data_IF_250416401877
#
_entry.id   IF_250416401877
#
_cell.length_a   1.000
_cell.length_b   1.000
_cell.length_c   1.000
_cell.angle_alpha   90.00
_cell.angle_beta   90.00
_cell.angle_gamma   90.00
#
_symmetry.space_group_name_H-M   'P 1'
#
loop_
_entity.id
_entity.type
_entity.pdbx_description
1 polymer ?
#
# COMPACT_ATOMS: atom_id res chain seq x y z
N UNK A 1 -28.05 -31.10 15.25
CA UNK A 1 -27.87 -30.30 17.18
C UNK A 1 -29.05 -29.47 17.72
N UNK A 2 -29.78 -28.65 16.53
CA UNK A 2 -30.95 -27.75 17.40
C UNK A 2 -32.04 -28.79 17.25
N UNK A 3 -32.76 -29.44 16.38
CA UNK A 3 -33.58 -30.14 16.22
C UNK A 3 -33.63 -31.24 17.66
N UNK A 4 -32.41 -31.64 18.07
CA UNK A 4 -32.36 -33.00 19.22
C UNK A 4 -32.17 -31.77 20.05
N UNK A 5 -31.56 -30.80 20.32
CA UNK A 5 -31.92 -29.80 21.55
C UNK A 5 -33.47 -29.33 21.81
N UNK A 6 -34.21 -29.12 21.02
CA UNK A 6 -35.70 -28.88 20.95
C UNK A 6 -36.25 -30.43 21.44
N UNK A 7 -36.06 -31.75 20.69
CA UNK A 7 -36.96 -32.67 21.25
C UNK A 7 -36.77 -33.00 22.61
N UNK A 8 -35.07 -32.86 23.35
CA UNK A 8 -35.25 -33.32 24.56
C UNK A 8 -35.70 -32.47 25.41
N UNK A 9 -35.16 -30.95 25.35
CA UNK A 9 -36.01 -30.01 26.19
C UNK A 9 -37.72 -30.29 26.04
N UNK A 10 -38.45 -30.70 25.22
CA UNK A 10 -39.75 -31.05 25.38
C UNK A 10 -40.08 -32.28 25.58
N UNK A 11 -39.50 -33.29 25.50
CA UNK A 11 -39.53 -34.38 26.47
C UNK A 11 -39.39 -34.32 28.29
N UNK A 12 -37.89 -33.36 28.21
CA UNK A 12 -37.84 -33.12 30.03
C UNK A 12 -39.24 -32.66 30.29
N UNK A 13 -39.29 -31.45 29.89
CA UNK A 13 -40.90 -30.68 30.04
C UNK A 13 -42.09 -31.34 30.20
N UNK A 14 -42.33 -32.68 29.74
CA UNK A 14 -43.28 -33.57 29.81
C UNK A 14 -43.24 -34.64 30.74
N UNK A 15 -42.26 -35.06 30.93
CA UNK A 15 -41.44 -36.01 31.96
C UNK A 15 -41.74 -35.31 33.75
N UNK A 16 -41.39 -34.41 33.54
CA UNK A 16 -41.04 -33.67 34.81
C UNK A 16 -42.20 -32.32 34.85
N UNK A 17 -42.91 -32.45 34.02
CA UNK A 17 -44.24 -30.76 34.57
C UNK A 17 -43.97 -29.90 34.60
N UNK A 18 -42.61 -29.79 34.66
CA UNK A 18 -42.19 -28.71 33.85
C UNK A 18 -41.78 -27.39 33.07
N UNK A 19 -42.39 -26.61 33.20
CA UNK A 19 -42.73 -25.44 32.06
C UNK A 19 -41.46 -25.65 31.23
N UNK A 20 -41.69 -25.63 29.75
CA UNK A 20 -40.18 -25.17 28.90
C UNK A 20 -39.29 -24.10 29.58
N UNK A 21 -40.28 -22.45 29.80
CA UNK A 21 -39.68 -21.43 30.17
C UNK A 21 -38.49 -21.42 31.32
N UNK A 22 -39.31 -22.38 32.48
CA UNK A 22 -38.64 -22.67 33.32
C UNK A 22 -36.87 -23.54 33.00
N UNK A 23 -36.88 -24.22 32.26
CA UNK A 23 -36.08 -25.09 32.02
C UNK A 23 -34.95 -24.82 31.04
N UNK A 24 -34.90 -23.75 30.14
CA UNK A 24 -34.66 -23.00 29.29
C UNK A 24 -32.93 -22.10 29.95
N UNK A 25 -33.17 -21.66 31.51
CA UNK A 25 -31.75 -20.95 31.91
C UNK A 25 -30.85 -22.02 32.34
N UNK A 26 -31.59 -23.39 32.69
CA UNK A 26 -30.48 -24.09 33.21
C UNK A 26 -29.90 -24.90 31.58
N UNK A 27 -30.57 -24.60 30.78
CA UNK A 27 -29.81 -25.20 29.59
C UNK A 27 -28.96 -24.25 28.44
N UNK A 28 -29.08 -23.02 29.15
CA UNK A 28 -28.30 -21.88 28.14
C UNK A 28 -28.68 -21.42 27.24
N UNK A 29 -29.93 -21.53 27.03
CA UNK A 29 -30.91 -20.77 26.20
C UNK A 29 -32.10 -19.59 26.03
N UNK A 30 -31.86 -18.63 25.48
CA UNK A 30 -32.99 -17.64 25.74
C UNK A 30 -34.21 -18.08 25.17
N UNK A 31 -35.59 -17.25 26.16
CA UNK A 31 -36.67 -17.58 25.04
C UNK A 31 -36.67 -17.27 23.77
N UNK A 32 -36.13 -16.10 23.09
CA UNK A 32 -35.99 -15.94 22.17
C UNK A 32 -35.30 -16.83 20.77
N UNK A 33 -34.77 -17.69 21.24
CA UNK A 33 -33.56 -18.39 20.76
C UNK A 33 -34.59 -19.60 20.51
N UNK A 34 -35.22 -19.87 21.53
CA UNK A 34 -35.75 -20.94 21.96
C UNK A 34 -37.10 -21.29 21.06
N UNK A 35 -37.75 -19.95 20.95
CA UNK A 35 -38.85 -20.47 19.90
C UNK A 35 -38.77 -20.20 18.50
N UNK A 36 -37.39 -19.50 18.41
CA UNK A 36 -36.53 -19.47 16.82
C UNK A 36 -36.22 -20.85 16.31
N UNK A 37 -35.65 -21.51 17.09
CA UNK A 37 -35.16 -23.15 16.83
C UNK A 37 -36.19 -23.78 17.25
N UNK A 38 -37.69 -23.98 17.40
CA UNK A 38 -38.65 -24.53 17.49
C UNK A 38 -39.46 -24.15 16.18
N UNK A 39 -39.69 -23.29 15.82
CA UNK A 39 -40.01 -22.53 14.03
C UNK A 39 -39.29 -23.01 13.13
N UNK A 40 -38.31 -23.15 13.24
CA UNK A 40 -37.53 -23.75 12.03
C UNK A 40 -36.84 -25.47 12.27
N UNK A 41 -37.43 -25.28 13.58
CA UNK A 41 -37.09 -27.41 13.89
C UNK A 41 -37.55 -27.87 12.04
N UNK A 42 -37.34 -28.88 12.12
CA UNK A 42 -37.33 -29.67 10.45
C UNK A 42 -37.52 -29.01 9.13
N UNK A 43 -36.90 -27.61 9.35
CA UNK A 43 -36.90 -26.91 8.16
C UNK A 43 -35.03 -26.85 7.76
N UNK A 44 -34.76 -27.19 6.83
CA UNK A 44 -33.59 -27.21 6.40
C UNK A 44 -32.99 -25.67 6.14
N UNK A 45 -31.56 -25.19 6.57
CA UNK A 45 -31.32 -23.88 7.08
C UNK A 45 -30.83 -23.64 5.58
N UNK A 46 -31.43 -23.38 4.74
CA UNK A 46 -30.55 -22.61 3.76
C UNK A 46 -29.88 -21.73 3.86
N UNK A 47 -28.59 -21.73 4.15
CA UNK A 47 -27.53 -20.75 4.26
C UNK A 47 -27.43 -19.89 2.95
N UNK A 48 -27.86 -18.30 3.67
CA UNK A 48 -27.82 -17.59 1.78
C UNK A 48 -26.40 -17.27 2.04
N UNK A 49 -25.50 -17.51 2.63
CA UNK A 49 -24.25 -18.16 2.14
C UNK A 49 -23.56 -18.78 0.68
N UNK A 50 -24.37 -19.42 0.13
CA UNK A 50 -24.30 -20.14 -0.95
C UNK A 50 -25.17 -19.57 -2.19
N UNK A 51 -25.65 -18.47 -1.85
CA UNK A 51 -26.33 -17.92 -3.51
C UNK A 51 -25.69 -16.70 -3.57
N UNK A 52 -25.27 -16.89 -4.79
CA UNK A 52 -24.45 -15.95 -4.83
C UNK A 52 -25.02 -14.63 -4.82
N UNK A 53 -24.00 -13.39 -4.37
CA UNK A 53 -24.67 -12.23 -4.45
C UNK A 53 -24.20 -11.37 -5.62
N UNK A 54 -24.89 -10.13 -5.93
CA UNK A 54 -24.86 -9.62 -7.06
C UNK A 54 -23.53 -9.06 -7.14
N UNK A 55 -22.38 -8.58 -6.35
CA UNK A 55 -20.85 -8.46 -6.13
C UNK A 55 -20.11 -9.60 -6.01
N UNK A 56 -20.53 -10.85 -6.29
CA UNK A 56 -19.19 -11.93 -5.93
C UNK A 56 -18.46 -12.01 -7.75
N UNK A 57 -17.17 -11.83 -6.83
CA UNK A 57 -16.71 -12.30 -8.28
C UNK A 57 -16.75 -13.03 -8.78
N UNK A 58 -16.99 -13.52 -10.20
CA UNK A 58 -16.85 -14.34 -10.75
C UNK A 58 -15.54 -15.64 -11.06
N UNK A 59 -16.11 -17.12 -11.17
CA UNK A 59 -15.26 -18.24 -10.71
C UNK A 59 -14.15 -18.08 -11.73
N UNK A 60 -13.79 -17.80 -12.51
CA UNK A 60 -12.65 -17.56 -13.96
C UNK A 60 -11.90 -16.05 -13.26
N UNK A 61 -12.30 -15.09 -12.63
CA UNK A 61 -12.23 -13.92 -12.16
C UNK A 61 -10.98 -14.49 -10.69
N UNK A 62 -11.57 -15.19 -10.25
CA UNK A 62 -10.65 -15.58 -8.61
C UNK A 62 -9.39 -16.42 -9.24
N UNK A 63 -9.77 -17.15 -10.73
CA UNK A 63 -8.48 -18.07 -10.68
C UNK A 63 -7.54 -17.00 -11.58
N UNK A 64 -7.76 -16.02 -11.96
CA UNK A 64 -6.70 -14.87 -12.98
C UNK A 64 -6.49 -14.41 -11.82
N UNK A 65 -6.66 -13.76 -11.07
CA UNK A 65 -6.45 -12.86 -9.40
C UNK A 65 -5.03 -13.87 -8.83
N UNK A 66 -5.63 -15.25 -8.94
CA UNK A 66 -4.78 -16.09 -8.18
C UNK A 66 -3.73 -16.35 -8.75
N UNK A 67 -3.80 -17.10 -10.14
CA UNK A 67 -2.60 -16.92 -10.83
C UNK A 67 -1.30 -15.91 -11.04
N UNK A 68 -2.05 -14.15 -11.14
CA UNK A 68 -1.28 -13.13 -11.24
C UNK A 68 -0.47 -13.25 -10.22
N UNK A 69 -1.11 -12.96 -8.58
CA UNK A 69 -0.85 -13.23 -7.58
C UNK A 69 0.83 -14.19 -7.17
N UNK A 70 0.77 -15.06 -8.06
CA UNK A 70 1.25 -16.04 -7.32
C UNK A 70 2.64 -16.23 -8.61
N UNK A 71 2.47 -15.86 -9.92
CA UNK A 71 3.50 -15.51 -10.77
C UNK A 71 4.56 -13.93 -10.52
N UNK A 72 3.37 -12.98 -9.64
CA UNK A 72 4.14 -11.89 -9.07
C UNK A 72 4.33 -11.96 -7.18
N UNK A 73 4.75 -13.43 -6.56
CA UNK A 73 4.95 -13.64 -5.18
C UNK A 73 5.92 -12.98 -4.77
N UNK A 74 7.06 -12.92 -5.62
CA UNK A 74 8.62 -12.80 -5.31
C UNK A 74 9.37 -10.76 -5.65
N UNK A 75 8.01 -10.31 -5.89
CA UNK A 75 7.76 -8.45 -5.79
C UNK A 75 7.99 -7.91 -4.61
N UNK A 76 7.75 -8.83 -3.77
CA UNK A 76 7.78 -8.75 -2.00
C UNK A 76 7.02 -6.85 -1.64
N UNK A 77 5.85 -6.73 -2.61
CA UNK A 77 5.54 -5.61 -2.42
C UNK A 77 4.04 -5.53 -1.88
N UNK A 78 3.18 -6.98 -1.13
CA UNK A 78 2.26 -7.27 -0.94
C UNK A 78 0.85 -6.91 -1.42
N UNK A 79 -0.13 -7.38 -1.05
CA UNK A 79 -1.95 -7.50 -1.81
C UNK A 79 -1.96 -6.04 -2.29
N UNK A 80 -1.99 -5.06 -1.74
CA UNK A 80 -2.97 -4.05 -2.13
C UNK A 80 -1.65 -3.74 -3.12
N UNK A 81 -0.57 -3.53 -3.23
CA UNK A 81 0.05 -3.34 -4.72
C UNK A 81 -0.61 -4.20 -6.06
N UNK A 82 -0.38 -5.46 -5.84
CA UNK A 82 -0.49 -6.28 -6.53
C UNK A 82 -2.28 -6.03 -7.34
N UNK A 83 -3.21 -5.66 -6.27
CA UNK A 83 -4.56 -5.33 -6.17
C UNK A 83 -4.84 -3.98 -7.02
N UNK A 84 -3.67 -2.73 -6.89
CA UNK A 84 -3.58 -1.39 -7.69
C UNK A 84 -3.01 -2.14 -9.14
N UNK A 85 -2.07 -2.82 -9.06
CA UNK A 85 -1.31 -3.00 -10.34
C UNK A 85 -2.20 -4.35 -11.27
N UNK A 86 -3.37 -5.06 -10.79
CA UNK A 86 -3.99 -5.56 -11.46
C UNK A 86 -5.02 -4.42 -11.91
N UNK A 87 -5.70 -3.56 -11.54
CA UNK A 87 -6.38 -2.92 -12.26
C UNK A 87 -5.77 -1.75 -13.15
N UNK A 88 -4.80 -1.23 -12.89
CA UNK A 88 -3.87 -0.68 -13.88
C UNK A 88 -3.30 -1.55 -15.13
N UNK A 89 -3.48 -2.67 -14.97
CA UNK A 89 -2.71 -3.28 -16.24
C UNK A 89 -4.12 -4.31 -17.31
N UNK A 90 -5.04 -4.17 -16.52
CA UNK A 90 -6.80 -4.39 -16.95
C UNK A 90 -6.93 -5.92 -16.69
N UNK A 91 -6.29 -6.38 -16.04
CA UNK A 91 -6.02 -7.61 -15.34
C UNK A 91 -7.29 -8.43 -14.92
N UNK A 92 -7.48 -7.53 -13.64
CA UNK A 92 -8.85 -8.08 -12.90
C UNK A 92 -8.68 -6.67 -12.11
N UNK A 93 -10.30 -6.49 -11.85
CA UNK A 93 -10.90 -5.74 -10.82
C UNK A 93 -11.70 -5.85 -9.93
N UNK A 94 -10.63 -6.08 -8.75
CA UNK A 94 -11.25 -6.69 -7.37
C UNK A 94 -10.42 -5.66 -6.54
N UNK A 95 -11.34 -5.28 -5.21
CA UNK A 95 -10.63 -4.54 -3.86
C UNK A 95 -9.84 -5.30 -3.74
N UNK A 96 -8.72 -4.35 -2.53
CA UNK A 96 -7.71 -4.92 -1.90
C UNK A 96 -7.96 -5.88 -1.03
N UNK A 97 -9.07 -5.74 -0.30
CA UNK A 97 -9.47 -6.70 0.44
C UNK A 97 -9.91 -8.32 0.28
N UNK A 98 -10.62 -7.94 -1.35
CA UNK A 98 -11.17 -9.21 -1.69
C UNK A 98 -9.88 -9.63 -2.61
N UNK A 99 -8.78 -9.43 -2.40
CA UNK A 99 -7.00 -10.20 -3.34
C UNK A 99 -6.74 -10.37 -2.13
N UNK A 100 -6.29 -9.69 -0.97
CA UNK A 100 -5.63 -9.83 0.41
C UNK A 100 -6.86 -11.72 0.68
N UNK A 101 -7.84 -11.72 0.71
CA UNK A 101 -8.68 -13.15 1.13
C UNK A 101 -8.23 -14.14 0.03
N UNK A 102 -7.95 -13.51 -1.07
CA UNK A 102 -7.95 -14.78 -1.93
C UNK A 102 -6.25 -15.25 -1.67
N UNK A 103 -5.31 -14.54 -1.76
CA UNK A 103 -4.01 -14.67 -1.35
C UNK A 103 -3.64 -15.23 0.04
N UNK A 104 -4.70 -15.23 0.92
CA UNK A 104 -4.70 -16.07 2.74
C UNK A 104 -5.60 -16.94 2.30
N UNK A 105 -6.48 -17.41 1.86
CA UNK A 105 -6.90 -18.52 1.12
C UNK A 105 -6.14 -19.58 0.32
N UNK A 106 -5.39 -19.27 -0.43
CA UNK A 106 -3.91 -20.04 -0.95
C UNK A 106 -3.20 -20.30 -0.61
N UNK A 107 -2.31 -19.60 0.64
CA UNK A 107 -1.23 -19.44 1.26
C UNK A 107 -0.23 -18.96 0.72
N UNK A 108 -0.31 -17.70 -0.32
CA UNK A 108 0.27 -16.74 -0.59
C UNK A 108 0.69 -15.61 0.17
N UNK A 109 0.43 -15.68 1.26
CA UNK A 109 0.38 -14.36 2.20
C UNK A 109 1.82 -14.58 3.13
N UNK A 110 2.86 -13.97 3.02
CA UNK A 110 3.59 -14.01 4.19
C UNK A 110 3.53 -13.83 5.92
N UNK A 111 3.71 -14.15 6.67
CA UNK A 111 3.97 -13.38 7.81
C UNK A 111 4.18 -12.07 7.75
N UNK A 112 3.45 -10.70 8.23
CA UNK A 112 4.14 -9.66 8.83
C UNK A 112 4.06 -9.60 9.76
N UNK A 113 5.37 -9.42 10.52
CA UNK A 113 5.41 -8.80 11.77
C UNK A 113 4.80 -7.17 12.12
N UNK A 114 3.69 -6.85 12.10
CA UNK A 114 3.15 -5.29 12.56
C UNK A 114 4.29 -4.62 14.01
N UNK A 115 5.41 -3.79 13.20
CA UNK A 115 6.06 -3.30 14.02
C UNK A 115 5.19 -1.86 13.66
N UNK A 116 4.31 -1.93 14.44
CA UNK A 116 3.54 -0.63 15.21
C UNK A 116 3.76 0.36 16.55
N UNK A 117 4.62 1.23 15.94
CA UNK A 117 4.60 2.46 16.34
C UNK A 117 3.57 3.31 15.84
N UNK A 118 2.65 4.45 16.69
CA UNK A 118 2.21 5.22 16.13
C UNK A 118 3.15 6.18 16.49
N UNK A 119 3.98 6.47 14.85
CA UNK A 119 4.20 8.08 14.67
C UNK A 119 3.60 9.10 14.96
N UNK A 120 4.50 9.91 15.87
CA UNK A 120 3.43 11.55 15.89
C UNK A 120 3.68 12.18 14.39
N UNK A 121 2.48 12.74 14.15
CA UNK A 121 2.61 13.88 12.86
C UNK A 121 3.46 14.41 12.30
N UNK A 122 4.96 14.73 11.97
CA UNK A 122 5.76 14.98 11.18
C UNK A 122 5.68 16.64 11.07
N UNK A 123 6.48 17.21 10.58
CA UNK A 123 6.12 18.71 9.23
C UNK A 123 4.45 18.67 8.93
N UNK A 124 4.20 20.15 8.74
CA UNK A 124 2.93 20.22 7.61
C UNK A 124 3.16 19.26 6.44
N UNK A 125 3.05 18.55 6.23
CA UNK A 125 2.38 17.70 4.85
C UNK A 125 2.43 19.03 3.34
N UNK A 126 3.05 18.70 2.60
CA UNK A 126 3.17 19.71 1.37
C UNK A 126 1.63 19.28 0.67
N UNK A 127 1.20 19.95 -0.16
CA UNK A 127 0.29 19.93 -0.86
C UNK A 127 -0.12 19.84 -1.59
N UNK A 128 1.18 20.31 -3.03
CA UNK A 128 1.59 20.67 -3.97
C UNK A 128 3.19 20.21 -4.48
N UNK A 129 3.46 19.90 -5.88
CA UNK A 129 5.18 19.39 -6.01
C UNK A 129 5.78 20.79 -5.96
N UNK A 130 6.99 20.48 -5.26
CA UNK A 130 8.25 21.59 -5.17
C UNK A 130 7.39 22.66 -3.89
N UNK A 131 6.72 21.89 -3.11
CA UNK A 131 7.18 22.59 -1.85
C UNK A 131 7.46 22.61 -0.58
N UNK A 132 8.35 20.86 -0.83
CA UNK A 132 8.86 20.44 -0.09
C UNK A 132 9.51 19.39 -0.74
N UNK A 133 11.04 19.55 -0.57
CA UNK A 133 12.60 18.71 -1.38
C UNK A 133 13.05 18.20 0.07
N UNK A 134 13.04 17.19 0.24
CA UNK A 134 14.43 16.03 0.86
C UNK A 134 15.53 15.59 -0.06
N UNK A 135 16.40 15.83 0.99
CA UNK A 135 17.79 15.04 0.86
C UNK A 135 18.46 14.35 1.86
N UNK A 136 19.12 13.55 1.61
CA UNK A 136 20.27 12.87 2.72
C UNK A 136 21.35 11.54 1.94
N UNK A 137 22.08 11.47 2.41
CA UNK A 137 22.92 10.74 1.88
C UNK A 137 22.63 9.33 2.70
N UNK A 138 23.10 8.27 1.37
CA UNK A 138 23.21 7.15 1.55
C UNK A 138 24.05 6.05 1.17
N UNK A 139 24.80 5.16 1.92
CA UNK A 139 26.15 4.65 1.69
C UNK A 139 26.06 3.43 0.71
N UNK A 140 26.24 3.45 -0.14
CA UNK A 140 27.01 2.10 -1.18
C UNK A 140 27.68 1.84 -0.94
N UNK A 141 28.16 0.06 -0.90
CA UNK A 141 28.88 -0.81 -1.07
C UNK A 141 29.25 -1.19 -2.37
N UNK A 142 30.62 -0.40 -3.20
CA UNK A 142 30.38 -1.17 -5.03
C UNK A 142 31.90 -2.02 -4.94
N UNK A 143 32.05 -2.90 -4.64
CA UNK A 143 33.64 -3.73 -4.92
C UNK A 143 33.58 -3.70 -2.78
N UNK A 144 34.95 -3.27 -2.91
CA UNK A 144 35.75 -2.81 -2.13
C UNK A 144 35.26 -1.77 -0.96
N UNK A 145 35.34 -0.74 -1.84
CA UNK A 145 34.59 1.06 -1.28
C UNK A 145 33.26 1.52 -1.47
N UNK A 146 32.87 2.73 -0.38
CA UNK A 146 31.68 2.77 -0.24
C UNK A 146 32.09 4.18 -1.17
N UNK A 147 30.36 4.52 -1.55
CA UNK A 147 30.25 5.27 -2.11
C UNK A 147 28.93 5.95 -1.52
N UNK A 148 28.53 7.51 -2.15
CA UNK A 148 27.39 8.24 -1.31
C UNK A 148 26.14 8.42 -2.23
N UNK A 149 25.53 7.75 -1.95
CA UNK A 149 24.29 8.06 -2.98
C UNK A 149 23.48 9.10 -2.39
N UNK A 150 23.36 10.44 -3.03
CA UNK A 150 22.20 11.33 -2.64
C UNK A 150 21.37 11.40 -3.33
N UNK A 151 20.38 11.98 -3.12
CA UNK A 151 18.90 12.47 -4.16
C UNK A 151 18.36 13.54 -3.49
N UNK A 152 17.40 14.61 -4.32
CA UNK A 152 16.52 14.95 -4.14
C UNK A 152 15.04 14.64 -4.15
N UNK A 153 13.99 14.24 -3.54
CA UNK A 153 12.75 14.14 -3.18
C UNK A 153 12.00 15.04 -3.19
N UNK A 154 11.28 14.87 -3.97
CA UNK A 154 9.79 15.98 -4.01
C UNK A 154 8.95 15.25 -2.43
N UNK A 155 8.71 16.18 -1.66
CA UNK A 155 7.64 15.91 -0.52
C UNK A 155 6.62 15.16 -0.95
N UNK A 156 5.59 15.79 -2.36
CA UNK A 156 4.50 15.45 -2.24
C UNK A 156 4.24 14.39 -3.12
N UNK A 157 4.82 14.13 -4.02
CA UNK A 157 5.23 13.11 -5.35
C UNK A 157 5.68 12.00 -4.73
N UNK A 158 6.66 12.23 -3.94
CA UNK A 158 7.90 10.96 -3.68
C UNK A 158 8.63 10.97 -5.15
N UNK A 159 8.81 12.03 -6.25
CA UNK A 159 9.38 11.86 -7.33
C UNK A 159 11.08 12.00 -6.92
N UNK A 160 11.84 11.15 -7.42
CA UNK A 160 13.37 11.76 -7.47
C UNK A 160 13.41 12.75 -8.49
N UNK A 161 13.58 13.76 -8.21
CA UNK A 161 13.94 15.18 -9.09
C UNK A 161 15.08 15.58 -9.56
N UNK A 162 16.49 15.12 -9.09
CA UNK A 162 17.99 14.97 -9.23
C UNK A 162 18.35 13.52 -8.30
N UNK A 163 19.42 13.25 -8.62
CA UNK A 163 20.34 12.43 -7.83
C UNK A 163 21.64 11.83 -8.40
N UNK A 164 22.72 11.47 -7.88
CA UNK A 164 23.89 11.35 -7.93
C UNK A 164 24.72 10.35 -6.77
N UNK A 165 25.92 9.67 -7.52
CA UNK A 165 26.67 8.65 -6.86
C UNK A 165 27.95 9.09 -6.63
N UNK A 166 28.36 10.01 -5.35
CA UNK A 166 29.54 10.42 -5.04
C UNK A 166 30.59 9.67 -4.05
N UNK A 167 31.89 10.08 -4.45
CA UNK A 167 33.17 9.77 -3.83
C UNK A 167 32.93 9.79 -2.00
N UNK A 168 32.24 10.85 -1.98
CA UNK A 168 32.51 11.27 -0.90
C UNK A 168 30.82 12.27 -0.68
N UNK A 169 31.29 12.96 0.98
CA UNK A 169 29.75 13.23 1.50
C UNK A 169 30.50 14.68 2.01
N UNK A 170 30.83 15.48 0.99
CA UNK A 170 31.41 17.01 1.23
C UNK A 170 30.03 18.10 0.87
N UNK A 171 30.27 18.84 1.12
CA UNK A 171 29.11 20.24 1.48
C UNK A 171 28.82 20.43 -0.44
N UNK A 172 29.78 20.58 -0.94
CA UNK A 172 29.49 21.04 -3.01
C UNK A 172 29.14 19.55 -3.42
N UNK A 173 29.35 18.93 -2.94
CA UNK A 173 28.11 18.04 -3.67
C UNK A 173 26.14 17.85 -3.55
N UNK A 174 25.99 18.53 -2.30
CA UNK A 174 24.65 18.88 -2.17
C UNK A 174 24.27 19.94 -2.38
N UNK A 175 25.15 20.97 -2.75
CA UNK A 175 24.94 22.25 -3.12
C UNK A 175 24.66 21.71 -5.10
N UNK A 176 25.56 20.88 -5.59
CA UNK A 176 25.35 20.59 -7.23
C UNK A 176 24.07 19.95 -7.22
N UNK A 177 23.46 19.07 -5.97
CA UNK A 177 22.62 18.33 -6.26
C UNK A 177 21.26 19.14 -6.31
N UNK A 178 20.98 20.39 -5.65
CA UNK A 178 20.23 21.53 -5.30
C UNK A 178 20.11 22.50 -6.18
N UNK A 179 20.89 22.72 -6.97
CA UNK A 179 21.78 23.41 -8.34
C UNK A 179 21.20 22.92 -9.51
N UNK A 180 21.20 21.46 -9.59
CA UNK A 180 20.56 20.92 -10.44
C UNK A 180 18.96 20.79 -10.74
N UNK A 181 18.66 20.50 -9.76
CA UNK A 181 17.25 20.08 -9.26
C UNK A 181 16.28 21.84 -9.34
N UNK A 182 16.93 23.17 -8.93
CA UNK A 182 16.60 24.48 -9.07
C UNK A 182 16.90 24.72 -10.70
N UNK A 183 17.68 24.36 -11.11
CA UNK A 183 17.51 24.24 -12.79
C UNK A 183 16.09 23.51 -13.50
N UNK A 184 16.14 22.17 -13.07
CA UNK A 184 14.96 21.87 -13.65
C UNK A 184 13.83 22.25 -13.37
N UNK A 185 13.51 22.62 -12.11
CA UNK A 185 12.68 23.28 -11.66
C UNK A 185 12.36 24.82 -11.26
N UNK A 186 12.80 25.86 -12.14
CA UNK A 186 13.55 27.07 -12.30
C UNK A 186 12.57 28.46 -10.88
N UNK A 187 10.95 27.75 -11.42
CA UNK A 187 10.16 28.75 -10.51
C UNK A 187 10.04 27.75 -9.22
N UNK A 188 10.30 26.96 -8.84
CA UNK A 188 9.96 26.32 -7.63
C UNK A 188 11.05 27.23 -6.45
N UNK A 189 9.85 27.06 -5.34
CA UNK A 189 10.21 27.69 -4.09
C UNK A 189 10.03 27.00 -2.92
N UNK A 190 10.82 26.15 -3.08
CA UNK A 190 10.67 24.65 -1.88
C UNK A 190 11.09 25.13 -0.65
N UNK A 191 10.87 24.38 1.12
CA UNK A 191 11.77 24.25 1.90
C UNK A 191 12.83 22.92 1.76
N UNK A 192 13.85 22.77 2.03
CA UNK A 192 14.33 22.05 1.53
C UNK A 192 14.32 21.50 3.77
N UNK A 193 14.07 19.51 3.24
CA UNK A 193 14.47 18.98 4.63
C UNK A 193 15.51 18.34 4.60
N UNK A 194 16.37 18.51 5.11
CA UNK A 194 17.53 17.53 5.76
C UNK A 194 17.88 17.55 7.09
N UNK A 195 18.85 16.73 7.41
CA UNK A 195 19.61 16.12 8.39
C UNK A 195 20.26 17.01 9.17
N UNK A 196 20.94 16.80 10.46
CA UNK A 196 21.83 18.38 11.10
C UNK A 196 23.33 17.64 10.57
N UNK A 197 23.30 17.03 9.21
CA UNK A 197 24.72 16.46 8.68
C UNK A 197 25.99 17.55 8.58
N UNK A 198 27.57 17.48 8.44
CA UNK A 198 28.07 18.20 9.03
C UNK A 198 27.54 19.62 7.42
N UNK A 199 27.80 18.74 6.65
CA UNK A 199 27.79 18.68 4.94
C UNK A 199 26.37 19.82 4.50
N UNK A 200 25.37 20.32 5.43
CA UNK A 200 23.80 21.04 5.44
C UNK A 200 24.36 22.16 6.37
N UNK A 201 25.70 22.35 7.01
CA UNK A 201 25.66 23.77 8.10
C UNK A 201 26.86 24.71 7.80
N UNK A 202 27.20 24.63 7.05
CA UNK A 202 28.57 25.37 6.26
C UNK A 202 27.46 26.87 5.76
N UNK A 203 28.38 27.85 5.83
CA UNK A 203 27.82 29.38 5.36
C UNK A 203 27.42 29.10 3.57
N UNK A 204 28.39 28.29 2.87
CA UNK A 204 28.20 28.37 1.53
C UNK A 204 27.14 27.54 1.11
N UNK A 205 26.75 26.33 1.67
CA UNK A 205 25.83 26.13 1.53
C UNK A 205 24.14 27.26 2.06
N UNK A 206 24.09 27.61 3.37
CA UNK A 206 23.03 28.63 3.68
C UNK A 206 23.12 29.76 2.60
N UNK A 207 23.93 30.18 2.09
CA UNK A 207 24.07 31.46 1.17
C UNK A 207 23.35 31.19 -0.19
N UNK A 208 24.02 29.71 -0.75
CA UNK A 208 23.14 28.87 -1.93
C UNK A 208 22.18 28.94 -1.42
N UNK A 209 21.52 28.48 -0.58
CA UNK A 209 20.09 28.30 -0.30
C UNK A 209 19.58 30.04 -0.49
N UNK A 210 19.77 30.76 -0.18
CA UNK A 210 19.73 31.95 0.07
C UNK A 210 18.96 33.00 -1.75
N UNK A 211 20.28 32.68 -2.26
CA UNK A 211 20.25 33.08 -3.63
C UNK A 211 19.33 32.34 -4.32
N UNK A 212 19.17 30.91 -4.69
CA UNK A 212 18.12 30.00 -4.83
C UNK A 212 16.86 30.05 -4.30
N UNK A 213 16.39 31.19 -3.48
CA UNK A 213 15.26 31.72 -2.83
C UNK A 213 14.45 30.35 -2.47
N UNK A 214 15.30 29.35 -2.01
CA UNK A 214 14.74 28.34 -1.34
C UNK A 214 15.00 27.92 0.59
N UNK A 215 13.53 27.92 0.80
CA UNK A 215 13.68 27.51 2.55
C UNK A 215 14.45 26.41 3.23
N UNK A 216 15.03 27.26 4.20
CA UNK A 216 15.88 25.74 4.86
C UNK A 216 14.72 25.74 6.07
N UNK A 217 15.13 23.74 6.32
CA UNK A 217 14.57 23.66 7.55
C UNK A 217 15.03 22.65 7.61
N UNK A 218 15.83 22.20 9.25
CA UNK A 218 16.53 21.64 9.45
C UNK A 218 15.51 20.89 10.52
N UNK A 219 15.67 19.35 10.49
CA UNK A 219 15.43 18.17 11.04
C UNK A 219 15.51 19.18 12.66
N UNK A 220 14.64 19.02 13.74
CA UNK A 220 15.24 18.65 15.09
C UNK A 220 15.93 17.18 15.92
N UNK A 221 16.55 18.02 16.35
CA UNK A 221 17.18 16.67 16.99
C UNK A 221 16.53 16.01 17.99
N UNK A 222 16.39 14.38 17.42
CA UNK A 222 15.74 13.51 18.11
C UNK A 222 14.53 13.68 17.69
N UNK A 223 13.57 14.19 16.34
CA UNK A 223 13.21 14.01 15.50
C UNK A 223 13.21 13.45 14.42
N UNK A 224 13.67 12.29 14.28
CA UNK A 224 14.00 11.03 12.75
C UNK A 224 12.25 11.31 11.72
N UNK A 225 11.88 11.19 12.47
CA UNK A 225 9.87 11.40 11.62
C UNK A 225 10.46 12.86 10.40
N UNK A 226 10.98 13.94 10.75
CA UNK A 226 11.21 14.85 9.55
C UNK A 226 11.86 14.48 8.08
N UNK A 227 13.04 13.34 8.72
CA UNK A 227 13.56 13.19 7.01
C UNK A 227 12.84 11.54 6.52
N UNK A 228 11.79 11.10 7.20
CA UNK A 228 11.18 9.96 7.30
C UNK A 228 10.52 9.56 5.88
N UNK A 229 10.36 10.26 4.64
CA UNK A 229 9.99 10.50 3.23
C UNK A 229 11.57 10.00 2.66
N UNK A 230 12.68 10.58 2.91
CA UNK A 230 13.36 9.87 1.66
C UNK A 230 14.41 8.91 2.24
N UNK A 231 14.47 8.66 3.98
CA UNK A 231 14.60 7.43 4.33
C UNK A 231 13.93 6.14 4.06
N UNK A 232 12.63 6.31 4.07
CA UNK A 232 11.74 5.10 2.96
C UNK A 232 12.53 5.39 1.70
N UNK A 233 12.58 6.07 1.27
CA UNK A 233 12.83 6.15 -0.50
C UNK A 233 14.29 5.46 -0.75
N UNK A 234 15.50 5.98 0.48
CA UNK A 234 16.71 4.83 0.89
C UNK A 234 16.80 3.70 1.30
N UNK A 235 15.84 2.65 1.94
CA UNK A 235 15.33 1.63 1.87
C UNK A 235 14.37 1.11 0.91
N UNK A 236 13.54 1.93 0.46
CA UNK A 236 13.29 1.18 -1.02
C UNK A 236 14.32 0.92 -1.82
N UNK A 237 15.27 1.74 -2.45
CA UNK A 237 16.61 1.55 -3.15
C UNK A 237 17.38 0.55 -2.69
N UNK A 238 17.98 0.65 -1.10
CA UNK A 238 18.38 -0.59 -0.94
C UNK A 238 18.36 -2.27 -1.32
N UNK A 239 16.58 -2.44 -0.78
CA UNK A 239 15.34 -3.48 -0.88
C UNK A 239 15.74 -3.98 -1.56
N UNK A 240 14.65 -2.84 -2.69
CA UNK A 240 14.66 -3.52 -4.25
C UNK A 240 15.43 -3.54 -5.17
N UNK A 241 16.75 -3.07 -5.40
CA UNK A 241 17.55 -2.67 -6.32
C UNK A 241 19.39 -2.90 -5.75
N UNK A 242 19.72 -2.68 -4.76
CA UNK A 242 21.19 -2.27 -4.27
C UNK A 242 21.67 -3.95 -4.05
N UNK A 243 20.51 -4.58 -3.15
CA UNK A 243 21.06 -5.96 -2.98
C UNK A 243 20.45 -6.99 -3.66
N UNK A 244 20.00 -6.52 -4.90
CA UNK A 244 19.71 -7.71 -6.05
C UNK A 244 20.65 -7.46 -7.30
N UNK A 245 21.43 -6.70 -7.20
CA UNK A 245 22.23 -6.01 -8.04
C UNK A 245 23.29 -5.94 -7.78
N UNK A 246 24.52 -6.91 -8.21
CA UNK A 246 25.98 -7.13 -7.88
C UNK A 246 26.62 -5.88 -9.09
N UNK A 247 26.92 -4.76 -8.35
CA UNK A 247 27.76 -3.57 -9.07
C UNK A 247 29.21 -3.97 -8.70
N UNK A 248 29.76 -4.15 -10.18
CA UNK A 248 30.96 -4.44 -10.61
C UNK A 248 31.63 -3.27 -10.96
N UNK A 249 31.34 -2.28 -10.96
CA UNK A 249 32.21 -0.43 -10.98
C UNK A 249 31.16 0.40 -10.63
N UNK A 250 31.76 1.46 -10.13
CA UNK A 250 31.07 2.61 -9.55
C UNK A 250 30.11 3.38 -11.28
N UNK A 251 30.51 3.31 -12.18
CA UNK A 251 29.84 3.46 -13.74
C UNK A 251 28.77 2.73 -14.16
N UNK A 252 28.82 1.24 -14.08
CA UNK A 252 28.33 0.60 -13.61
C UNK A 252 26.91 0.85 -12.94
N UNK A 253 27.15 0.72 -11.91
CA UNK A 253 26.28 1.20 -10.70
C UNK A 253 25.39 2.20 -10.82
N UNK A 254 25.85 3.40 -11.29
CA UNK A 254 25.49 4.90 -12.19
C UNK A 254 24.33 4.03 -13.27
N UNK A 255 24.40 3.69 -13.95
CA UNK A 255 23.85 3.23 -15.18
C UNK A 255 22.51 2.37 -14.41
N UNK A 256 22.72 1.44 -13.98
CA UNK A 256 21.51 0.60 -13.22
C UNK A 256 20.86 1.51 -12.25
N UNK A 257 21.31 2.48 -11.48
CA UNK A 257 20.53 3.38 -10.57
C UNK A 257 20.08 3.94 -11.45
N UNK A 258 20.22 4.64 -12.46
CA UNK A 258 19.56 5.44 -13.57
C UNK A 258 18.08 4.63 -14.27
N UNK A 259 18.55 3.25 -14.11
CA UNK A 259 17.34 2.91 -15.19
C UNK A 259 16.38 2.34 -14.33
N UNK A 260 16.60 1.82 -12.96
CA UNK A 260 15.62 1.63 -11.44
C UNK A 260 15.05 3.07 -11.50
N UNK A 261 16.25 4.19 -11.03
CA UNK A 261 15.15 5.61 -10.78
C UNK A 261 14.54 5.87 -11.53
N UNK A 262 14.44 5.81 -12.92
CA UNK A 262 13.83 6.43 -14.12
C UNK A 262 11.81 5.18 -14.02
N UNK A 263 12.25 4.11 -13.43
CA UNK A 263 11.26 3.39 -13.42
C UNK A 263 10.71 3.26 -11.85
N UNK A 264 11.15 3.61 -11.07
CA UNK A 264 10.65 4.41 -9.91
C UNK A 264 9.96 5.40 -9.83
N UNK A 265 9.98 6.75 -10.65
CA UNK A 265 9.44 7.46 -11.27
C UNK A 265 7.88 7.00 -11.83
N UNK A 266 8.32 6.54 -13.08
CA UNK A 266 7.45 6.61 -14.12
C UNK A 266 6.19 5.02 -13.45
N UNK A 267 6.93 4.17 -13.10
CA UNK A 267 6.37 3.09 -13.26
C UNK A 267 5.78 2.28 -12.07
N UNK A 268 6.80 2.68 -11.07
CA UNK A 268 7.06 1.56 -9.57
C UNK A 268 5.65 2.55 -8.47
N UNK A 269 4.59 1.33 -8.57
CA UNK A 269 3.44 2.43 -7.73
C UNK A 269 3.95 2.32 -6.17
N UNK A 270 3.40 3.34 -5.29
CA UNK A 270 3.93 3.81 -4.04
C UNK A 270 2.58 3.88 -2.94
N UNK A 271 2.41 3.47 -2.45
CA UNK A 271 1.77 3.42 -1.12
C UNK A 271 1.56 4.41 -0.28
N UNK A 272 2.37 5.36 -0.39
CA UNK A 272 1.71 6.68 0.46
C UNK A 272 1.47 7.86 -0.43
N UNK A 273 1.00 7.22 -1.57
CA UNK A 273 0.57 8.25 -2.77
C UNK A 273 -0.57 7.79 -3.54
N UNK A 274 -1.45 6.69 -2.46
CA UNK A 274 -2.55 6.15 -3.10
C UNK A 274 -2.42 4.70 -4.29
N UNK A 275 -1.01 4.09 -4.42
CA UNK A 275 -0.06 3.27 -5.00
C UNK A 275 -0.41 4.03 -6.93
N UNK A 276 0.13 5.25 -6.48
CA UNK A 276 0.12 5.78 -7.77
C UNK A 276 1.46 5.92 -8.40
N UNK A 277 2.12 6.47 -9.26
CA UNK A 277 3.58 6.56 -9.54
C UNK A 277 3.64 7.93 -9.21
N UNK A 278 5.17 7.86 -8.76
CA UNK A 278 5.63 9.25 -8.55
C UNK A 278 5.02 10.20 -9.77
N UNK A 279 5.59 10.32 -11.18
CA UNK A 279 5.31 10.91 -12.01
C UNK A 279 3.74 11.33 -12.27
N UNK A 280 2.95 10.61 -12.15
CA UNK A 280 1.52 10.49 -11.97
C UNK A 280 0.85 11.63 -11.33
N UNK A 281 1.63 11.68 -9.73
CA UNK A 281 1.32 12.28 -9.15
C UNK A 281 2.19 13.82 -9.41
N UNK A 282 3.36 13.70 -9.31
CA UNK A 282 3.94 15.02 -9.96
C UNK A 282 3.36 16.25 -10.64
N UNK A 283 2.66 15.60 -11.99
CA UNK A 283 1.65 15.79 -13.04
C UNK A 283 0.58 16.18 -13.02
N UNK A 284 0.34 16.13 -11.98
CA UNK A 284 -1.31 16.45 -11.24
C UNK A 284 -2.55 15.52 -11.76
N UNK A 285 -1.93 14.28 -12.25
CA UNK A 285 -2.94 13.62 -12.62
C UNK A 285 -3.48 12.74 -11.66
N UNK A 286 -3.34 12.53 -10.40
CA UNK A 286 -3.77 12.02 -9.24
C UNK A 286 -5.65 11.63 -9.10
N UNK A 287 -6.40 12.84 -9.41
CA UNK A 287 -7.22 12.87 -9.49
C UNK A 287 -7.96 12.15 -10.76
N UNK A 288 -7.71 12.44 -11.89
CA UNK A 288 -7.98 11.77 -13.25
C UNK A 288 -7.66 9.46 -12.73
N UNK A 289 -6.89 9.80 -12.29
CA UNK A 289 -6.00 8.06 -12.03
C UNK A 289 -7.31 7.40 -11.31
N UNK A 290 -7.28 8.18 -10.32
CA UNK A 290 -8.03 7.52 -9.06
C UNK A 290 -9.74 7.29 -9.43
N UNK A 291 -10.63 8.57 -10.12
CA UNK A 291 -11.74 8.27 -11.23
C UNK A 291 -11.58 7.31 -11.58
N UNK A 292 -10.56 6.90 -12.92
CA UNK A 292 -10.32 6.33 -13.76
C UNK A 292 -10.45 4.40 -13.24
N UNK A 293 -9.48 4.85 -12.13
CA UNK A 293 -9.67 3.37 -11.10
C UNK A 293 -11.24 2.76 -11.07
N UNK A 294 -11.74 4.02 -10.11
CA UNK A 294 -13.06 3.90 -9.20
C UNK A 294 -13.91 3.31 -10.47
N UNK A 295 -14.11 3.90 -11.89
CA UNK A 295 -14.68 3.27 -13.21
C UNK A 295 -14.37 2.02 -13.08
N UNK A 296 -13.51 1.58 -13.69
CA UNK A 296 -13.47 0.22 -13.52
C UNK A 296 -13.93 -0.66 -12.46
N UNK A 297 -13.88 -0.21 -11.28
CA UNK A 297 -14.28 -1.17 -10.71
C UNK A 297 -15.73 -0.95 -10.49
N UNK A 298 -16.16 -0.19 -10.75
CA UNK A 298 -17.89 0.00 -11.11
C UNK A 298 -18.40 -0.74 -12.18
N UNK A 299 -17.97 -0.51 -13.04
CA UNK A 299 -18.13 -1.29 -14.17
C UNK A 299 -17.63 -2.79 -14.45
N UNK A 300 -16.74 -3.26 -13.92
CA UNK A 300 -16.70 -4.88 -13.30
C UNK A 300 -18.13 -5.02 -12.07
N UNK A 301 -18.29 -4.32 -11.20
CA UNK A 301 -19.44 -4.41 -10.42
C UNK A 301 -20.43 -4.27 -11.46
N UNK A 302 -20.90 -3.81 -12.12
CA UNK A 302 -21.96 -4.05 -13.31
C UNK A 302 -22.14 -5.36 -14.02
N UNK A 303 -21.25 -5.52 -14.44
CA UNK A 303 -20.80 -7.16 -15.68
C UNK A 303 -20.87 -7.85 -14.94
N UNK A 304 -20.71 -8.19 -12.78
CA UNK A 304 -21.05 -9.49 -12.26
C UNK A 304 -22.17 -9.71 -12.02
N UNK A 305 -23.38 -8.24 -11.58
CA UNK A 305 -24.51 -8.38 -11.54
C UNK A 305 -25.55 -8.86 -12.44
N UNK A 306 -24.92 -8.33 -13.08
CA UNK A 306 -25.60 -9.13 -15.06
C UNK A 306 -25.29 -10.62 -14.97
N UNK A 307 -24.03 -11.03 -14.36
CA UNK A 307 -23.74 -12.29 -14.76
C UNK A 307 -24.94 -13.54 -14.20
N UNK A 308 -24.88 -12.56 -12.60
CA UNK A 308 -25.32 -13.66 -11.67
C UNK A 308 -26.93 -13.53 -12.05
N UNK A 309 -27.55 -12.46 -11.95
CA UNK A 309 -29.29 -12.45 -12.95
C UNK A 309 -29.28 -13.30 -13.45
N UNK A 310 -28.82 -13.47 -14.62
CA UNK A 310 -28.66 -14.16 -15.69
C UNK A 310 -29.07 -15.95 -15.52
N UNK A 311 -27.78 -15.79 -14.54
CA UNK A 311 -27.79 -17.65 -13.88
C UNK A 311 -28.87 -17.97 -12.87
N UNK A 312 -29.31 -16.81 -11.97
CA UNK A 312 -30.16 -17.21 -11.11
C UNK A 312 -31.83 -17.55 -12.00
N UNK A 313 -32.06 -16.72 -13.14
CA UNK A 313 -33.08 -16.92 -14.37
C UNK A 313 -33.19 -18.06 -14.28
N UNK A 314 -31.75 -18.68 -15.51
CA UNK A 314 -31.84 -19.96 -15.95
C UNK A 314 -32.09 -21.13 -14.57
N UNK A 315 -31.52 -20.85 -13.37
CA UNK A 315 -32.02 -22.39 -12.26
C UNK A 315 -33.36 -22.09 -12.21
N UNK A 316 -33.94 -21.31 -12.28
CA UNK A 316 -35.54 -20.76 -12.06
C UNK A 316 -36.40 -21.63 -12.45
N UNK A 317 -36.11 -21.57 -14.32
CA UNK A 317 -36.51 -22.29 -15.39
C UNK A 317 -36.28 -23.58 -15.70
#
# INVERSE_FOLDING_TARGET
>A
MRTFIVSEIEKLSKLTDIKVTLLLPSAGISRSKWYEWKTRSGKETKHNANVPKNGWLLPWEREVIRAYCEANKDMFRGYRYLAWLMIDENVAYASPATVYNIMKKNGLISKWNKSGEEHEKGYKQPEKPNEQWHTDFSYIRIGAKFYYFSAVLDGYSRKILVWDLFDDMKEYNVELLITRAKELYPNAKPRIIHDNGKQYVGDDFKNLLALLEIADSRTRPFHPQSNGKVERFHRTLKTEHVRRTPYVSASYAEIKMAEWITWYNSERLNGAIFYLTPDEVFDGKMGQRLAERKKKLYDASIKRQEYWRNQSQLQSS
#
